data_IF_320909758132
#
_entry.id   IF_320909758132
#
_cell.length_a   1.000
_cell.length_b   1.000
_cell.length_c   1.000
_cell.angle_alpha   90.00
_cell.angle_beta   90.00
_cell.angle_gamma   90.00
#
_symmetry.space_group_name_H-M   'P 1'
#
loop_
_entity.id
_entity.type
_entity.pdbx_description
1 polymer ?
#
# COMPACT_ATOMS: atom_id res chain seq x y z
N UNK A 1 4.35 -3.12 4.62
CA UNK A 1 3.50 -3.95 6.20
C UNK A 1 4.67 -3.36 7.49
N UNK A 2 5.83 -3.48 7.17
CA UNK A 2 6.92 -3.02 8.31
C UNK A 2 6.27 -1.35 8.95
N UNK A 3 6.45 -0.89 8.21
CA UNK A 3 5.43 0.62 8.23
C UNK A 3 4.24 0.62 9.44
N UNK A 4 3.29 -0.61 9.16
CA UNK A 4 2.43 -0.92 10.15
C UNK A 4 2.28 -0.61 11.48
N UNK A 5 3.67 -1.61 11.92
CA UNK A 5 3.72 -1.27 13.16
C UNK A 5 4.35 -0.13 13.96
N UNK A 6 4.54 0.83 13.18
CA UNK A 6 5.60 2.07 13.72
C UNK A 6 4.47 2.94 14.37
N UNK A 7 4.49 3.58 15.81
CA UNK A 7 3.94 4.60 16.53
C UNK A 7 3.14 5.74 15.64
N UNK A 8 2.12 6.52 15.04
CA UNK A 8 1.49 7.53 14.32
C UNK A 8 1.38 6.87 12.96
N UNK A 9 1.80 6.32 12.73
CA UNK A 9 1.57 5.07 11.35
C UNK A 9 -0.63 4.63 11.25
N UNK A 10 -0.96 5.34 10.16
CA UNK A 10 -2.39 4.95 10.88
C UNK A 10 -3.22 4.46 9.45
N UNK A 11 -2.11 4.46 8.44
CA UNK A 11 -2.59 3.63 7.75
C UNK A 11 -1.90 3.13 6.22
N UNK A 12 -1.54 1.68 6.48
CA UNK A 12 -0.25 0.91 5.82
C UNK A 12 -0.76 0.25 4.77
N UNK A 13 -0.59 -0.05 3.50
CA UNK A 13 -0.77 -0.99 2.30
C UNK A 13 0.08 -1.14 1.34
N UNK A 14 0.44 -2.27 0.82
CA UNK A 14 0.90 -2.47 -0.15
C UNK A 14 0.00 -2.60 -1.49
N UNK A 15 0.05 -2.39 -2.44
CA UNK A 15 -0.42 -2.95 -4.07
C UNK A 15 0.54 -2.72 -5.07
N UNK A 16 -0.25 -2.49 -6.19
CA UNK A 16 0.65 -3.03 -7.71
C UNK A 16 -0.26 -2.64 -8.16
N UNK A 17 0.86 -1.85 -9.80
CA UNK A 17 0.33 -1.32 -10.80
C UNK A 17 0.07 -2.14 -12.15
N UNK A 18 0.50 -3.67 -12.06
CA UNK A 18 0.72 -4.58 -13.02
C UNK A 18 -0.70 -4.89 -13.67
N UNK A 19 -1.73 -4.48 -13.16
CA UNK A 19 -3.23 -4.37 -13.95
C UNK A 19 -4.24 -3.29 -13.83
N UNK A 20 -5.15 -2.94 -14.10
CA UNK A 20 -6.13 -1.88 -14.50
C UNK A 20 -6.88 -2.14 -12.88
N UNK A 21 -7.20 -3.30 -12.59
CA UNK A 21 -7.95 -3.26 -11.26
C UNK A 21 -6.80 -3.11 -10.21
N UNK A 22 -5.59 -3.40 -9.95
CA UNK A 22 -4.49 -3.05 -9.34
C UNK A 22 -4.39 -1.79 -9.39
N UNK A 23 -4.30 -1.29 -10.22
CA UNK A 23 -3.79 0.47 -10.57
C UNK A 23 -4.94 1.25 -9.53
N UNK A 24 -6.69 0.77 -10.13
CA UNK A 24 -7.52 1.22 -9.64
C UNK A 24 -7.56 1.13 -7.87
N UNK A 25 -6.77 0.10 -7.46
CA UNK A 25 -7.17 -0.16 -6.13
C UNK A 25 -5.62 0.66 -5.46
N UNK A 26 -4.68 0.83 -6.07
CA UNK A 26 -3.10 1.66 -5.56
C UNK A 26 -3.65 2.93 -5.37
N UNK A 27 -4.85 3.94 -6.71
CA UNK A 27 -5.30 5.29 -7.10
C UNK A 27 -6.14 5.46 -4.87
N UNK A 28 -6.72 4.22 -5.03
CA UNK A 28 -7.69 4.55 -3.92
C UNK A 28 -6.94 4.38 -2.47
N UNK A 29 -6.30 3.56 -2.53
CA UNK A 29 -5.06 3.42 -1.41
C UNK A 29 -4.25 4.17 -0.91
N UNK A 30 -3.80 5.61 -2.21
CA UNK A 30 -3.31 6.65 -2.25
C UNK A 30 -3.98 7.79 -1.99
N UNK A 31 -5.10 7.94 -2.13
CA UNK A 31 -5.79 8.72 -1.34
C UNK A 31 -6.54 8.36 -0.11
N UNK A 32 -6.99 7.28 0.37
CA UNK A 32 -6.86 7.34 1.48
C UNK A 32 -5.85 7.67 2.34
N UNK A 33 -4.66 7.06 1.90
CA UNK A 33 -2.97 7.41 2.58
C UNK A 33 -2.94 9.25 2.99
N UNK A 34 -3.45 9.69 1.98
CA UNK A 34 -3.18 11.18 2.01
C UNK A 34 -3.98 11.96 3.00
N UNK A 35 -5.51 11.59 2.50
CA UNK A 35 -6.63 11.52 2.99
C UNK A 35 -6.76 11.87 5.23
N UNK A 36 -6.35 10.84 5.42
CA UNK A 36 -6.01 10.65 6.87
C UNK A 36 -4.72 11.69 7.12
N UNK A 37 -3.90 12.12 6.54
CA UNK A 37 -3.13 12.74 6.70
C UNK A 37 -3.61 14.49 6.59
N UNK A 38 -4.79 14.73 5.73
CA UNK A 38 -5.37 16.12 5.78
C UNK A 38 -6.09 15.99 6.74
N UNK A 39 -6.66 15.06 7.60
CA UNK A 39 -7.80 15.07 8.50
C UNK A 39 -7.21 15.15 9.80
N UNK A 40 -5.75 14.95 10.11
CA UNK A 40 -5.04 15.23 11.05
C UNK A 40 -5.00 14.16 11.74
N UNK A 41 -5.38 12.69 11.37
CA UNK A 41 -5.42 11.84 12.03
C UNK A 41 -4.17 10.92 12.51
N UNK A 42 -3.32 10.75 10.96
CA UNK A 42 -1.80 10.34 11.38
C UNK A 42 -1.22 10.07 10.13
N UNK A 43 0.03 9.42 10.15
CA UNK A 43 0.39 8.84 8.94
C UNK A 43 0.57 7.66 8.00
N UNK A 44 0.22 8.09 6.75
CA UNK A 44 -0.49 7.06 5.86
C UNK A 44 0.82 6.42 5.16
N UNK A 45 0.98 5.19 4.67
CA UNK A 45 2.01 4.54 3.92
C UNK A 45 1.47 3.89 3.25
N UNK A 46 2.01 3.89 1.84
CA UNK A 46 1.57 3.03 0.59
C UNK A 46 2.79 2.51 -0.18
N UNK A 47 3.13 1.37 0.26
CA UNK A 47 3.95 0.30 -1.19
C UNK A 47 3.68 0.36 -2.45
N UNK A 48 4.43 0.25 -3.57
CA UNK A 48 3.52 0.06 -4.75
C UNK A 48 4.44 -0.19 -5.76
N UNK A 49 4.26 -2.07 -6.23
CA UNK A 49 5.24 -2.51 -6.67
C UNK A 49 4.80 -2.40 -8.46
N UNK A 50 5.91 -2.56 -9.44
CA UNK A 50 5.66 -2.09 -10.34
C UNK A 50 6.24 -3.40 -11.34
N UNK A 51 6.05 -3.63 -12.76
CA UNK A 51 7.13 -4.60 -12.93
C UNK A 51 7.99 -3.30 -14.10
N UNK A 52 8.55 -3.21 -13.78
CA UNK A 52 10.21 -1.75 -14.41
C UNK A 52 10.74 -2.97 -15.66
N UNK A 53 10.37 -3.05 -16.72
CA UNK A 53 11.27 -3.68 -17.92
C UNK A 53 12.62 -3.93 -17.94
N UNK A 54 13.08 -2.24 -18.16
CA UNK A 54 14.66 -2.04 -18.30
C UNK A 54 15.24 -2.69 -16.83
N UNK A 55 14.71 -2.57 -15.73
CA UNK A 55 15.80 -3.06 -14.34
C UNK A 55 15.81 -4.69 -14.45
N UNK A 56 14.93 -4.91 -15.47
CA UNK A 56 14.45 -7.16 -15.06
C UNK A 56 15.44 -7.22 -16.51
N UNK A 57 16.24 -6.82 -17.17
CA UNK A 57 16.69 -6.86 -18.64
C UNK A 57 15.81 -7.75 -19.50
N UNK A 58 14.52 -7.28 -19.29
CA UNK A 58 12.86 -8.44 -20.06
C UNK A 58 12.39 -7.79 -21.10
N UNK A 59 12.05 -8.30 -22.13
CA UNK A 59 10.84 -8.10 -22.82
C UNK A 59 9.21 -7.69 -22.02
N UNK A 60 9.14 -6.99 -21.85
CA UNK A 60 7.62 -6.15 -21.22
C UNK A 60 6.89 -7.52 -21.10
N UNK A 61 6.35 -8.17 -22.13
CA UNK A 61 5.47 -8.89 -21.74
C UNK A 61 6.15 -10.23 -20.73
N UNK A 62 7.47 -10.77 -21.06
CA UNK A 62 7.91 -11.50 -19.69
C UNK A 62 8.43 -10.93 -18.46
N UNK A 63 8.22 -9.74 -18.51
CA UNK A 63 8.76 -8.69 -17.01
C UNK A 63 6.99 -9.15 -16.35
N UNK A 64 6.04 -8.84 -16.77
CA UNK A 64 4.84 -9.00 -16.14
C UNK A 64 4.49 -10.19 -16.02
N UNK A 65 5.26 -11.25 -16.71
CA UNK A 65 4.44 -13.01 -16.10
C UNK A 65 5.76 -13.19 -14.81
N UNK A 66 6.74 -12.63 -15.03
CA UNK A 66 8.14 -12.56 -14.01
C UNK A 66 7.55 -11.60 -12.40
N UNK A 67 6.48 -11.04 -12.72
CA UNK A 67 5.95 -10.28 -11.50
C UNK A 67 5.36 -10.88 -10.61
N UNK A 68 4.23 -11.59 -11.98
CA UNK A 68 3.18 -11.90 -11.06
C UNK A 68 3.73 -13.42 -10.14
N UNK A 69 4.33 -14.21 -10.95
CA UNK A 69 4.73 -15.09 -10.39
C UNK A 69 6.02 -14.97 -9.30
N UNK A 70 6.77 -14.27 -9.52
CA UNK A 70 7.74 -14.23 -8.39
C UNK A 70 7.76 -12.75 -7.08
N UNK A 71 7.47 -11.83 -8.02
CA UNK A 71 7.60 -10.50 -6.89
C UNK A 71 5.98 -10.36 -6.35
N UNK A 72 5.07 -11.35 -6.75
CA UNK A 72 3.73 -11.00 -5.96
C UNK A 72 3.75 -12.07 -4.78
N UNK A 73 4.51 -12.56 -5.39
CA UNK A 73 4.67 -14.04 -4.21
C UNK A 73 5.49 -13.69 -3.12
N UNK A 74 6.50 -13.15 -3.37
CA UNK A 74 7.53 -12.78 -1.80
C UNK A 74 6.62 -11.43 -1.72
N UNK A 75 6.11 -10.90 -2.12
CA UNK A 75 5.69 -9.44 -1.51
C UNK A 75 4.28 -9.34 -2.01
N UNK A 76 3.34 -9.86 -0.53
CA UNK A 76 1.87 -10.48 -1.02
C UNK A 76 1.46 -9.13 -0.62
N UNK A 77 0.61 -8.87 -1.81
CA UNK A 77 -0.22 -7.22 -1.63
C UNK A 77 -1.40 -7.24 -0.41
N UNK A 78 -1.97 -6.51 0.03
CA UNK A 78 -2.52 -6.03 1.32
C UNK A 78 -2.67 -4.84 2.01
N UNK A 79 -3.36 -4.41 2.56
CA UNK A 79 -4.01 -3.73 3.73
C UNK A 79 -3.47 -4.25 4.56
N UNK A 80 -2.02 -3.46 5.68
CA UNK A 80 -1.79 -4.12 6.75
C UNK A 80 -2.35 -3.18 8.09
N UNK A 81 -2.78 -1.72 7.85
CA UNK A 81 -3.38 -0.94 8.97
C UNK A 81 -4.58 0.00 8.15
N UNK A 82 -5.72 0.06 8.64
CA UNK A 82 -6.36 1.78 8.60
C UNK A 82 -7.12 1.40 9.74
N UNK A 83 -6.96 2.29 10.67
CA UNK A 83 -7.03 3.04 11.74
C UNK A 83 -8.39 4.08 11.27
N UNK A 84 -9.42 3.41 12.04
CA UNK A 84 -11.15 4.36 11.32
C UNK A 84 -11.17 5.60 12.61
N UNK A 85 -12.24 6.68 12.22
CA UNK A 85 -12.62 7.50 13.26
C UNK A 85 -12.64 7.45 14.62
N UNK A 86 -12.93 5.73 14.89
CA UNK A 86 -13.66 5.25 16.20
C UNK A 86 -12.78 5.18 16.93
N UNK A 87 -11.62 4.09 16.57
CA UNK A 87 -9.94 3.48 17.11
C UNK A 87 -9.09 4.81 17.49
N UNK A 88 -9.38 6.04 17.10
CA UNK A 88 -8.51 6.41 16.96
C UNK A 88 -9.19 7.69 18.13
N UNK A 89 -10.59 8.30 18.01
CA UNK A 89 -11.20 8.32 19.55
C UNK A 89 -10.81 7.82 21.20
N UNK A 90 -11.22 6.44 20.94
CA UNK A 90 -10.89 5.65 21.90
C UNK A 90 -9.48 5.72 22.23
N UNK A 91 -8.74 5.87 21.56
CA UNK A 91 -6.79 5.98 22.22
C UNK A 91 -6.55 7.13 22.17
N UNK A 92 -7.72 8.51 22.37
CA UNK A 92 -7.24 9.57 22.58
C UNK A 92 -8.02 10.13 23.97
N UNK A 93 -9.40 9.35 24.06
CA UNK A 93 -9.80 9.33 25.53
C UNK A 93 -9.75 8.29 26.84
N UNK A 94 -8.47 7.18 26.13
CA UNK A 94 -8.30 5.94 27.33
C UNK A 94 -6.45 6.48 27.57
N UNK A 95 -5.69 7.66 27.09
CA UNK A 95 -4.59 7.89 26.96
C UNK A 95 -4.15 9.17 27.68
#
# INVERSE_FOLDING_TARGET
>A
ELMAGLPGVVYSARCAVNTLAQFKRTKKAIKTAFQKQIDGIGYGFVEVLSACPPLLNMRPTKAREWFEKHMLAEYPLGEFKNVNEREIKYQIENN
#
